data_IF_899010020073
#
_entry.id   IF_899010020073
#
_cell.length_a   1.000
_cell.length_b   1.000
_cell.length_c   1.000
_cell.angle_alpha   90.00
_cell.angle_beta   90.00
_cell.angle_gamma   90.00
#
_symmetry.space_group_name_H-M   'P 1'
#
loop_
_entity.id
_entity.type
_entity.pdbx_description
1 polymer ?
#
# COMPACT_ATOMS: atom_id res chain seq x y z
N UNK A 1 -10.75 -0.01 -8.38
CA UNK A 1 -11.26 1.21 -8.67
C UNK A 1 -12.58 0.52 -8.98
N UNK A 2 -13.52 1.00 -8.70
CA UNK A 2 -15.19 0.72 -8.79
C UNK A 2 -15.64 2.01 -9.78
N UNK A 3 -16.46 1.48 -10.73
CA UNK A 3 -17.31 2.30 -11.63
C UNK A 3 -18.93 2.21 -11.53
N UNK A 4 -19.55 3.16 -11.43
CA UNK A 4 -20.80 2.75 -11.61
C UNK A 4 -21.27 3.75 -12.51
N UNK A 5 -22.50 3.91 -13.42
CA UNK A 5 -23.09 4.13 -14.27
C UNK A 5 -24.29 4.23 -14.51
N UNK A 6 -25.36 5.02 -15.02
CA UNK A 6 -26.36 5.51 -15.00
C UNK A 6 -26.92 4.23 -16.29
N UNK A 7 -27.99 3.21 -15.93
CA UNK A 7 -28.38 2.60 -16.88
C UNK A 7 -28.84 2.96 -18.01
N UNK A 8 -28.68 2.57 -19.23
CA UNK A 8 -29.07 3.31 -20.47
C UNK A 8 -30.60 2.99 -21.01
N UNK A 9 -31.41 3.43 -21.74
CA UNK A 9 -32.25 3.09 -22.01
C UNK A 9 -33.04 1.96 -23.09
N UNK A 10 -33.76 1.32 -22.60
CA UNK A 10 -33.79 -0.01 -24.18
C UNK A 10 -33.44 -1.33 -23.60
N UNK A 11 -33.39 -1.93 -24.74
CA UNK A 11 -33.01 -3.04 -24.21
C UNK A 11 -31.07 -3.82 -24.25
N UNK A 12 -30.68 -2.87 -23.65
CA UNK A 12 -28.72 -3.52 -23.71
C UNK A 12 -28.58 -4.46 -23.57
N UNK A 13 -27.72 -5.33 -24.24
CA UNK A 13 -27.90 -6.89 -24.54
C UNK A 13 -26.21 -6.66 -23.85
N UNK A 14 -25.32 -5.54 -23.92
CA UNK A 14 -24.00 -5.18 -23.30
C UNK A 14 -23.13 -4.15 -22.83
N UNK A 15 -22.73 -3.95 -21.88
CA UNK A 15 -22.41 -2.20 -22.03
C UNK A 15 -20.06 -3.18 -22.57
N UNK A 16 -20.37 -2.11 -23.22
CA UNK A 16 -18.24 -2.13 -23.39
C UNK A 16 -17.81 -1.04 -22.47
N UNK A 17 -17.00 -1.44 -21.18
CA UNK A 17 -16.38 -0.51 -20.78
C UNK A 17 -15.13 -0.48 -20.63
N UNK A 18 -14.46 0.69 -21.61
CA UNK A 18 -12.94 0.77 -21.22
C UNK A 18 -12.30 1.54 -20.62
N UNK A 19 -10.94 1.87 -20.24
CA UNK A 19 -10.18 2.56 -19.75
C UNK A 19 -8.73 2.72 -20.38
N UNK A 20 -7.71 3.66 -20.05
CA UNK A 20 -6.36 4.16 -20.13
C UNK A 20 -6.09 5.27 -19.62
N UNK A 21 -4.94 5.32 -19.38
CA UNK A 21 -4.12 6.57 -18.44
C UNK A 21 -4.58 8.09 -19.32
N UNK A 22 -5.17 8.83 -18.65
CA UNK A 22 -5.74 10.07 -19.06
C UNK A 22 -4.46 10.46 -19.52
N UNK A 23 -2.80 10.55 -19.08
CA UNK A 23 -1.35 11.06 -19.78
C UNK A 23 -1.67 10.11 -20.56
N UNK A 24 -1.80 9.41 -22.05
CA UNK A 24 -1.58 8.41 -22.77
C UNK A 24 -1.05 7.23 -22.13
N UNK A 25 -1.50 6.17 -22.90
CA UNK A 25 -1.08 4.71 -22.89
C UNK A 25 -1.99 3.75 -23.11
N UNK A 26 -1.75 2.13 -23.07
CA UNK A 26 -2.59 1.13 -23.35
C UNK A 26 -3.93 1.53 -22.71
N UNK A 27 -5.50 1.42 -23.86
CA UNK A 27 -6.39 0.88 -23.55
C UNK A 27 -6.81 -0.20 -23.52
N UNK A 28 -7.36 -0.87 -21.79
CA UNK A 28 -7.91 -1.66 -21.70
C UNK A 28 -9.57 -2.11 -22.02
N UNK A 29 -10.39 -2.91 -22.41
CA UNK A 29 -11.75 -2.98 -22.57
C UNK A 29 -12.56 -4.19 -22.27
N UNK A 30 -13.40 -4.00 -21.69
CA UNK A 30 -14.17 -5.44 -20.86
C UNK A 30 -15.36 -5.05 -21.22
N UNK A 31 -16.00 -6.51 -21.28
CA UNK A 31 -17.89 -6.52 -21.70
C UNK A 31 -18.48 -6.67 -20.37
N UNK A 32 -19.91 -6.41 -19.67
CA UNK A 32 -20.98 -6.52 -18.72
C UNK A 32 -21.73 -6.58 -19.59
N UNK A 33 -22.45 -7.45 -18.66
CA UNK A 33 -23.92 -7.78 -18.80
C UNK A 33 -24.63 -6.69 -18.95
N UNK A 34 -25.66 -6.02 -20.40
CA UNK A 34 -26.51 -5.09 -19.93
C UNK A 34 -27.79 -4.88 -18.34
N UNK A 35 -27.93 -5.85 -18.01
CA UNK A 35 -28.36 -5.70 -16.33
C UNK A 35 -27.06 -5.17 -15.63
N UNK A 36 -26.02 -4.95 -16.18
CA UNK A 36 -25.15 -4.32 -14.94
C UNK A 36 -24.81 -3.25 -14.79
N UNK A 37 -25.03 -2.29 -14.09
CA UNK A 37 -24.61 -0.97 -13.94
C UNK A 37 -23.66 -0.05 -12.96
N UNK A 38 -22.81 -1.16 -12.59
CA UNK A 38 -21.31 -1.02 -11.86
C UNK A 38 -20.47 -2.30 -12.63
N UNK A 39 -18.85 -2.04 -12.26
CA UNK A 39 -17.92 -2.99 -12.56
C UNK A 39 -16.59 -2.56 -11.80
N UNK A 40 -16.10 -3.35 -11.58
CA UNK A 40 -14.51 -3.44 -11.10
C UNK A 40 -13.63 -3.49 -12.38
N UNK A 41 -12.73 -2.16 -12.13
CA UNK A 41 -12.03 -1.77 -12.94
C UNK A 41 -10.59 -2.44 -12.16
N UNK A 42 -9.86 -3.32 -12.82
CA UNK A 42 -8.03 -4.27 -12.21
C UNK A 42 -7.33 -3.46 -12.90
N UNK A 43 -6.47 -4.15 -12.65
CA UNK A 43 -4.84 -3.66 -13.30
C UNK A 43 -4.46 -2.48 -13.67
N UNK A 44 -5.02 -1.74 -12.71
CA UNK A 44 -4.99 0.03 -12.72
C UNK A 44 -3.50 0.21 -12.09
N UNK A 45 -2.74 1.57 -12.47
CA UNK A 45 -1.86 1.68 -12.07
C UNK A 45 -2.78 2.70 -10.58
N UNK A 46 -1.32 2.58 -9.41
CA UNK A 46 -1.93 3.55 -8.34
C UNK A 46 -1.29 5.00 -8.66
N UNK A 47 -2.21 6.40 -8.02
CA UNK A 47 -2.21 6.99 -7.92
C UNK A 47 -2.19 7.91 -9.50
N UNK A 48 -2.59 7.11 -10.27
CA UNK A 48 -2.82 7.47 -11.59
C UNK A 48 -4.45 7.89 -11.83
N UNK A 49 -4.70 8.82 -13.17
CA UNK A 49 -5.55 9.26 -13.47
C UNK A 49 -6.04 8.67 -14.81
N UNK A 50 -6.84 8.13 -15.12
CA UNK A 50 -7.65 7.27 -16.15
C UNK A 50 -9.07 7.75 -16.09
N UNK A 51 -9.41 7.73 -18.10
CA UNK A 51 -10.70 7.86 -18.49
C UNK A 51 -10.76 6.71 -19.22
N UNK A 52 -12.23 6.84 -18.42
CA UNK A 52 -13.10 5.61 -18.31
C UNK A 52 -13.91 5.65 -19.53
N UNK A 53 -14.43 4.98 -20.34
CA UNK A 53 -15.73 5.00 -21.24
C UNK A 53 -16.32 3.92 -21.09
N UNK A 54 -18.05 3.66 -21.24
CA UNK A 54 -19.31 3.22 -21.48
C UNK A 54 -19.92 2.99 -22.09
N UNK A 55 -20.21 2.68 -23.14
CA UNK A 55 -20.79 2.38 -24.13
C UNK A 55 -22.02 1.17 -23.98
N UNK A 56 -22.86 1.68 -24.49
CA UNK A 56 -24.01 0.17 -24.38
C UNK A 56 -24.10 -0.42 -26.00
N UNK A 57 -24.31 -1.26 -25.57
CA UNK A 57 -24.56 -2.49 -26.43
C UNK A 57 -25.83 -2.94 -26.85
N UNK A 58 -26.53 -2.40 -27.98
CA UNK A 58 -27.45 -3.05 -28.33
C UNK A 58 -27.93 -4.06 -29.14
N UNK A 59 -28.36 -5.06 -30.07
CA UNK A 59 -28.87 -5.87 -30.70
C UNK A 59 -27.95 -5.68 -32.36
N UNK A 60 -28.51 -4.65 -32.81
CA UNK A 60 -27.85 -3.85 -33.74
C UNK A 60 -26.87 -2.58 -33.99
N UNK A 61 -26.74 -1.82 -33.18
CA UNK A 61 -26.33 -0.61 -32.68
C UNK A 61 -25.31 0.00 -31.31
N UNK A 62 -24.65 0.51 -31.25
CA UNK A 62 -24.08 1.07 -30.31
C UNK A 62 -24.93 2.42 -29.62
N UNK A 63 -25.16 2.42 -28.60
CA UNK A 63 -25.86 3.54 -28.00
C UNK A 63 -25.15 4.81 -27.48
N UNK A 64 -25.12 5.76 -27.00
CA UNK A 64 -24.48 7.22 -26.62
C UNK A 64 -23.23 6.65 -25.82
N UNK A 65 -21.89 6.95 -25.95
CA UNK A 65 -20.73 6.88 -25.04
C UNK A 65 -20.79 7.53 -24.07
N UNK A 66 -20.63 7.48 -22.72
CA UNK A 66 -20.36 7.91 -21.54
C UNK A 66 -18.85 8.22 -21.02
N UNK A 67 -18.60 8.80 -20.54
CA UNK A 67 -17.01 9.05 -20.23
C UNK A 67 -17.01 10.12 -19.21
N UNK A 68 -15.83 9.23 -18.12
CA UNK A 68 -15.58 9.91 -16.92
C UNK A 68 -13.78 9.94 -16.65
N UNK A 69 -13.92 10.75 -15.98
CA UNK A 69 -12.42 10.54 -15.16
C UNK A 69 -12.44 10.19 -14.34
N UNK A 70 -11.33 9.32 -13.54
CA UNK A 70 -11.14 8.70 -12.08
C UNK A 70 -9.63 8.64 -11.95
N UNK A 71 -9.21 9.12 -10.82
CA UNK A 71 -7.97 8.52 -10.14
C UNK A 71 -7.77 7.61 -9.05
N UNK A 72 -7.15 6.58 -9.51
CA UNK A 72 -6.60 5.38 -8.83
C UNK A 72 -5.84 6.06 -7.12
N UNK A 73 -6.69 5.32 -6.06
CA UNK A 73 -5.86 5.77 -4.85
C UNK A 73 -4.37 5.60 -5.24
N UNK A 74 -3.47 6.48 -4.31
CA UNK A 74 -2.22 5.33 -4.41
C UNK A 74 -1.97 4.91 -3.16
N UNK A 75 -0.69 3.58 -3.50
CA UNK A 75 -1.00 2.63 -2.58
C UNK A 75 0.02 3.21 -1.38
N UNK A 76 -1.29 2.92 -0.28
CA UNK A 76 -0.59 3.57 1.34
C UNK A 76 0.57 2.74 1.42
N UNK A 77 1.28 4.01 2.70
CA UNK A 77 2.24 2.83 3.55
C UNK A 77 2.01 2.30 4.37
N UNK A 78 1.83 1.57 5.47
CA UNK A 78 1.88 0.56 6.93
C UNK A 78 0.96 2.01 7.52
N UNK A 79 -0.09 1.54 8.17
CA UNK A 79 -0.79 2.39 8.98
C UNK A 79 -0.38 1.76 10.68
N UNK A 80 -0.53 3.04 11.54
CA UNK A 80 -0.56 2.12 13.08
C UNK A 80 1.37 2.05 13.13
N UNK A 81 2.02 2.46 12.13
CA UNK A 81 3.36 1.56 12.39
C UNK A 81 3.76 2.32 14.19
N UNK A 82 4.34 1.51 15.02
CA UNK A 82 5.04 1.72 16.48
C UNK A 82 5.99 0.84 16.79
N UNK A 83 6.80 1.63 17.72
CA UNK A 83 8.14 1.47 18.15
C UNK A 83 8.41 0.88 19.69
N UNK A 84 7.97 -0.29 19.79
CA UNK A 84 7.65 -0.83 21.50
C UNK A 84 8.85 -1.63 22.02
N UNK A 85 8.06 -2.07 23.02
CA UNK A 85 8.85 -3.49 24.09
C UNK A 85 10.79 -2.89 23.81
N UNK A 86 11.40 -1.69 24.52
CA UNK A 86 12.30 -0.88 24.31
C UNK A 86 12.94 -2.36 25.54
N UNK A 87 14.54 -2.79 25.22
CA UNK A 87 15.46 -3.68 25.79
C UNK A 87 16.78 -2.47 25.47
N UNK A 88 17.70 -3.33 25.89
CA UNK A 88 19.21 -2.72 26.00
C UNK A 88 19.68 -2.84 24.47
N UNK A 89 18.82 -3.47 23.86
CA UNK A 89 19.46 -3.97 22.44
C UNK A 89 18.50 -4.45 21.50
N UNK A 90 17.51 -3.99 21.97
CA UNK A 90 16.38 -4.54 20.74
C UNK A 90 14.97 -3.37 20.68
N UNK A 91 14.48 -3.59 19.95
CA UNK A 91 13.02 -2.68 19.67
C UNK A 91 12.37 -3.43 18.49
N UNK A 92 10.96 -3.40 19.20
CA UNK A 92 9.85 -3.74 18.37
C UNK A 92 8.96 -3.41 17.19
N UNK A 93 9.03 -3.46 15.76
CA UNK A 93 8.63 -2.52 15.24
C UNK A 93 7.26 -3.45 14.48
N UNK A 94 5.72 -2.66 14.97
CA UNK A 94 4.62 -2.98 14.69
C UNK A 94 3.94 -2.29 13.85
N UNK A 95 2.94 -2.90 12.85
CA UNK A 95 2.33 -1.82 11.63
C UNK A 95 1.20 -2.46 11.56
N UNK A 96 0.09 -1.99 10.83
CA UNK A 96 -0.75 -2.78 10.41
C UNK A 96 -0.60 -2.19 8.73
N UNK A 97 -1.29 -4.07 7.76
CA UNK A 97 -0.75 -4.10 6.87
C UNK A 97 -1.06 -2.68 5.76
N UNK A 98 -0.21 -2.45 4.74
CA UNK A 98 -0.72 -1.70 3.65
C UNK A 98 -2.12 -1.89 2.90
N UNK A 99 -2.89 -1.04 2.58
CA UNK A 99 -3.98 -1.62 1.72
C UNK A 99 -3.51 -1.93 -0.07
N UNK A 100 -4.12 -3.05 -0.21
CA UNK A 100 -3.42 -3.64 -1.43
C UNK A 100 -2.82 -4.61 -1.39
N UNK A 101 -2.07 -5.67 -2.86
CA UNK A 101 -1.61 -6.76 -2.60
C UNK A 101 -0.25 -6.28 -2.39
N UNK A 102 0.49 -6.25 -0.89
CA UNK A 102 1.57 -5.93 -0.40
C UNK A 102 2.20 -7.56 -0.47
N UNK A 103 3.86 -7.64 -1.33
CA UNK A 103 4.60 -8.63 -1.51
C UNK A 103 5.71 -8.64 -0.11
N UNK A 104 6.23 -7.98 0.33
CA UNK A 104 7.39 -7.58 1.73
C UNK A 104 6.90 -6.13 1.79
N UNK A 105 7.85 -6.42 3.22
CA UNK A 105 8.06 -4.82 3.86
C UNK A 105 9.40 -4.97 3.77
N UNK A 106 10.21 -3.51 3.51
CA UNK A 106 11.26 -3.08 3.67
C UNK A 106 11.39 -2.28 5.35
N UNK A 107 11.98 -2.88 6.18
CA UNK A 107 12.16 -1.67 7.53
C UNK A 107 13.52 -1.50 7.55
N UNK A 108 13.54 -0.42 7.47
CA UNK A 108 14.68 0.36 7.95
C UNK A 108 14.78 0.86 9.04
N UNK A 109 16.24 0.81 9.80
CA UNK A 109 16.31 1.08 11.02
C UNK A 109 18.15 1.62 11.42
N UNK A 110 18.47 2.74 11.82
CA UNK A 110 19.48 3.42 11.78
C UNK A 110 19.39 4.22 13.39
N UNK A 111 20.43 4.47 13.96
CA UNK A 111 20.90 4.69 15.27
C UNK A 111 20.65 6.61 15.01
N UNK A 112 20.46 7.73 15.58
CA UNK A 112 20.20 8.98 15.52
C UNK A 112 21.48 9.73 16.33
N UNK A 113 21.74 10.60 16.20
CA UNK A 113 22.04 11.29 14.69
C UNK A 113 22.68 10.79 13.66
N UNK A 114 22.69 10.25 12.46
CA UNK A 114 23.12 9.94 11.59
C UNK A 114 24.38 8.15 11.77
N UNK A 115 24.13 7.79 12.47
CA UNK A 115 23.84 6.34 12.57
C UNK A 115 24.12 5.44 10.85
N UNK A 116 24.65 4.19 10.94
CA UNK A 116 24.46 3.31 9.44
C UNK A 116 23.13 3.00 9.55
N UNK A 117 22.20 2.56 8.75
CA UNK A 117 20.68 2.01 8.56
C UNK A 117 20.82 0.70 7.72
N UNK A 118 20.46 0.15 8.70
CA UNK A 118 19.89 -1.00 8.66
C UNK A 118 18.63 -1.60 7.78
N UNK A 119 18.90 -2.84 6.60
CA UNK A 119 17.25 -3.17 6.07
C UNK A 119 17.16 -4.30 6.63
N UNK A 120 16.05 -4.64 6.59
CA UNK A 120 15.52 -6.31 6.66
C UNK A 120 14.13 -6.17 5.66
N UNK A 121 13.62 -7.07 5.18
CA UNK A 121 12.87 -7.23 4.33
C UNK A 121 12.12 -8.80 4.86
N UNK A 122 10.58 -8.92 5.32
CA UNK A 122 9.80 -9.65 5.69
C UNK A 122 8.74 -9.38 4.75
N UNK A 123 7.79 -11.03 4.88
CA UNK A 123 6.69 -11.05 4.19
C UNK A 123 5.32 -10.07 3.99
N UNK A 124 5.23 -9.43 3.03
CA UNK A 124 3.81 -9.41 3.24
C UNK A 124 2.41 -9.60 4.47
N UNK A 125 2.89 -10.85 4.48
CA UNK A 125 2.14 -11.19 5.52
C UNK A 125 2.44 -10.95 7.08
N UNK A 126 3.63 -10.72 7.03
CA UNK A 126 4.10 -9.47 8.66
C UNK A 126 3.76 -8.85 8.82
N UNK A 127 3.56 -8.31 9.97
CA UNK A 127 2.60 -7.18 10.24
C UNK A 127 3.87 -6.15 11.87
N UNK A 128 5.17 -7.31 12.05
CA UNK A 128 5.48 -7.19 13.17
C UNK A 128 7.07 -7.53 13.01
N UNK A 129 8.10 -6.65 13.23
CA UNK A 129 9.66 -7.21 13.55
C UNK A 129 10.51 -6.91 14.80
N UNK A 130 11.15 -7.67 15.06
CA UNK A 130 12.13 -7.81 16.45
C UNK A 130 13.56 -7.16 15.83
N UNK A 131 14.23 -5.65 15.71
CA UNK A 131 14.89 -5.47 15.69
C UNK A 131 16.32 -6.22 16.56
N UNK A 132 16.70 -5.97 16.60
CA UNK A 132 18.50 -6.63 17.36
C UNK A 132 19.45 -6.01 17.34
N UNK A 133 20.48 -6.16 18.24
CA UNK A 133 22.17 -6.14 18.10
C UNK A 133 22.22 -4.20 17.96
N UNK A 134 21.40 -3.58 18.98
CA UNK A 134 20.94 -2.31 19.02
C UNK A 134 21.94 -1.99 20.26
N UNK A 135 22.53 -0.27 19.95
CA UNK A 135 22.99 -0.04 21.52
C UNK A 135 22.66 0.59 22.19
N UNK A 136 22.32 -0.08 23.61
CA UNK A 136 21.65 0.69 24.48
C UNK A 136 21.92 1.90 24.82
N UNK A 137 20.60 2.87 25.55
CA UNK A 137 19.92 4.51 25.76
C UNK A 137 20.35 5.25 24.59
N UNK A 138 19.95 4.47 23.20
CA UNK A 138 20.37 5.04 22.15
C UNK A 138 19.17 5.35 21.05
N UNK A 139 19.03 6.63 20.42
CA UNK A 139 17.30 6.98 19.86
C UNK A 139 17.76 6.35 18.19
N UNK A 140 16.78 5.26 17.91
CA UNK A 140 16.86 4.82 16.39
C UNK A 140 15.41 5.24 16.03
N UNK A 141 15.49 5.51 14.58
CA UNK A 141 14.55 5.96 13.31
C UNK A 141 13.80 4.41 12.88
N UNK A 142 13.43 4.10 12.98
CA UNK A 142 12.71 3.09 12.25
C UNK A 142 11.34 3.45 11.12
N UNK A 143 11.84 2.56 9.96
CA UNK A 143 10.63 3.14 8.63
C UNK A 143 10.62 2.08 7.93
N UNK A 144 9.21 1.76 7.66
CA UNK A 144 8.78 0.92 6.95
C UNK A 144 8.09 1.35 5.83
N UNK A 145 8.44 0.48 4.41
CA UNK A 145 7.99 0.48 3.20
C UNK A 145 7.40 -0.62 2.54
N UNK A 146 6.32 -0.63 2.99
CA UNK A 146 5.69 -1.69 1.93
C UNK A 146 5.75 -1.89 0.21
N UNK A 147 6.42 -2.98 -0.39
CA UNK A 147 6.75 -3.61 -1.47
C UNK A 147 5.37 -3.77 -2.24
N UNK A 148 5.13 -3.41 -3.28
CA UNK A 148 3.91 -3.72 -4.16
C UNK A 148 4.13 -4.76 -5.72
N UNK A 149 3.73 -5.07 -5.73
CA UNK A 149 3.90 -6.34 -7.52
C UNK A 149 4.92 -5.27 -8.42
N UNK A 150 4.67 -3.68 -8.60
CA UNK A 150 4.96 -3.29 -9.31
C UNK A 150 6.00 -2.03 -8.93
N UNK A 151 5.64 -1.48 -7.64
CA UNK A 151 5.93 -0.31 -7.54
C UNK A 151 6.16 -0.46 -5.45
N UNK A 152 6.97 0.61 -5.03
CA UNK A 152 7.56 0.15 -3.66
C UNK A 152 6.07 1.15 -3.25
N UNK A 153 5.68 1.45 -1.86
CA UNK A 153 4.53 2.27 -0.92
C UNK A 153 5.08 3.28 -0.35
N UNK A 154 4.62 4.06 0.35
CA UNK A 154 4.25 4.87 0.80
C UNK A 154 5.17 4.72 2.22
N UNK A 155 6.65 5.36 2.46
CA UNK A 155 6.91 5.11 4.06
C UNK A 155 6.47 5.62 4.77
N UNK A 156 6.57 5.06 5.62
CA UNK A 156 6.57 5.38 7.45
C UNK A 156 7.70 5.37 8.17
N UNK A 157 7.25 6.02 9.09
CA UNK A 157 8.84 6.58 10.39
C UNK A 157 8.15 7.30 11.83
N UNK A 158 8.92 6.06 12.27
CA UNK A 158 8.77 6.10 13.48
C UNK A 158 9.81 6.41 14.45
N UNK A 159 10.24 6.75 15.51
CA UNK A 159 11.50 6.68 16.83
C UNK A 159 11.13 6.02 18.00
N UNK A 160 12.30 5.46 18.30
CA UNK A 160 12.11 4.38 19.40
C UNK A 160 13.75 4.14 20.30
N UNK A 161 13.94 4.45 21.60
CA UNK A 161 15.03 4.58 22.31
C UNK A 161 14.71 3.54 23.51
N UNK A 162 15.93 2.98 22.62
CA UNK A 162 16.74 1.88 23.47
C UNK A 162 16.71 1.44 25.17
N UNK A 163 16.44 0.91 26.08
CA UNK A 163 16.97 1.15 27.40
C UNK A 163 18.11 1.06 27.75
N UNK A 164 18.58 1.47 28.85
CA UNK A 164 19.70 1.34 29.47
C UNK A 164 19.99 -0.06 29.50
N UNK A 165 21.53 -0.39 29.09
CA UNK A 165 22.03 -1.44 29.58
C UNK A 165 22.24 -1.63 31.39
N UNK A 166 21.10 -2.27 31.92
CA UNK A 166 21.26 -2.94 33.26
C UNK A 166 22.37 -3.58 33.64
N UNK A 167 23.61 -2.86 34.02
CA UNK A 167 24.94 -3.84 34.73
C UNK A 167 24.00 -4.25 35.91
N UNK A 168 23.66 -5.15 36.42
CA UNK A 168 23.29 -5.71 37.83
C UNK A 168 24.65 -6.32 38.37
N UNK A 169 25.06 -5.11 38.86
CA UNK A 169 26.51 -5.24 39.74
C UNK A 169 26.17 -5.77 41.23
N UNK A 170 25.72 -7.04 41.50
CA UNK A 170 25.98 -7.62 42.91
C UNK A 170 27.32 -7.60 42.89
N UNK A 171 28.12 -6.47 43.56
CA UNK A 171 29.04 -6.43 44.64
C UNK A 171 28.11 -5.73 45.90
N UNK A 172 28.84 -6.76 46.99
CA UNK A 172 28.32 -6.58 47.99
C UNK A 172 27.91 -7.84 48.75
N UNK A 173 29.07 -8.85 48.93
CA UNK A 173 30.10 -8.37 50.82
C UNK A 173 29.87 -8.92 51.23
N UNK A 174 29.81 -10.71 51.90
CA UNK A 174 30.11 -10.66 53.25
C UNK A 174 31.32 -12.07 53.25
#
# INVERSE_FOLDING_TARGET
>A
MTLRWEPAEGNVQEYSVSWAPAAGGDQTTNRVPGTSSSTVLKNLDPNTEYTVSVVPLYEEMEGERQSENGKTSPLGGVRNLQVTDPTASTLTARWEPAVGNVRSYKVVYGAQPGGERLTEEVSGGTSSLVLRGLEPDTLYSVAVVPVYPDVDGLLQEETGTTSESTHRGHEGDQ
#
